data_IF_399875446565
#
_entry.id   IF_399875446565
#
_cell.length_a   1.000
_cell.length_b   1.000
_cell.length_c   1.000
_cell.angle_alpha   90.00
_cell.angle_beta   90.00
_cell.angle_gamma   90.00
#
_symmetry.space_group_name_H-M   'P 1'
#
loop_
_entity.id
_entity.type
_entity.pdbx_description
1 polymer ?
#
# COMPACT_ATOMS: atom_id res chain seq x y z
N UNK A 1 -29.90 21.71 -23.27
CA UNK A 1 -29.75 21.64 -22.04
C UNK A 1 -28.01 20.73 -22.52
N UNK A 2 -27.25 21.81 -22.59
CA UNK A 2 -25.55 21.52 -23.04
C UNK A 2 -24.77 20.33 -22.11
N UNK A 3 -23.79 19.22 -22.78
CA UNK A 3 -23.32 18.49 -21.78
C UNK A 3 -22.94 19.08 -20.39
N UNK A 4 -22.57 20.10 -21.12
CA UNK A 4 -21.66 21.16 -19.92
C UNK A 4 -22.38 21.85 -18.49
N UNK A 5 -23.79 21.99 -19.14
CA UNK A 5 -25.08 21.66 -18.06
C UNK A 5 -25.67 21.44 -17.14
N UNK A 6 -25.54 20.01 -17.61
CA UNK A 6 -25.93 18.80 -16.53
C UNK A 6 -24.46 18.49 -16.07
N UNK A 7 -23.36 18.56 -16.46
CA UNK A 7 -21.68 18.10 -15.47
C UNK A 7 -22.06 19.33 -14.64
N UNK A 8 -22.25 20.24 -14.89
CA UNK A 8 -22.40 21.46 -13.83
C UNK A 8 -23.56 21.27 -12.54
N UNK A 9 -25.01 20.82 -13.19
CA UNK A 9 -25.64 20.10 -12.36
C UNK A 9 -25.43 19.42 -11.69
N UNK A 10 -24.82 17.81 -12.29
CA UNK A 10 -24.28 16.91 -11.42
C UNK A 10 -23.67 16.83 -10.26
N UNK A 11 -22.32 18.08 -10.42
CA UNK A 11 -21.25 19.01 -9.32
C UNK A 11 -22.34 19.56 -8.81
N UNK A 12 -22.77 20.03 -8.79
CA UNK A 12 -23.94 21.27 -8.20
C UNK A 12 -24.66 19.79 -7.01
N UNK A 13 -25.32 19.14 -7.14
CA UNK A 13 -25.95 18.21 -6.57
C UNK A 13 -25.15 17.20 -5.84
N UNK A 14 -24.00 17.02 -6.43
CA UNK A 14 -23.11 16.87 -5.61
C UNK A 14 -22.29 17.14 -4.77
N UNK A 15 -21.94 18.01 -4.71
CA UNK A 15 -21.41 19.43 -3.72
C UNK A 15 -22.49 19.67 -2.65
N UNK A 16 -23.73 19.89 -3.09
CA UNK A 16 -24.80 19.89 -2.18
C UNK A 16 -25.22 19.21 -1.55
N UNK A 17 -24.88 17.66 -1.74
CA UNK A 17 -25.36 16.44 -0.91
C UNK A 17 -24.25 15.92 -0.24
N UNK A 18 -23.03 16.32 -0.57
CA UNK A 18 -21.61 16.31 0.38
C UNK A 18 -21.91 17.13 1.45
N UNK A 19 -22.06 18.52 1.28
CA UNK A 19 -22.14 19.90 2.03
C UNK A 19 -23.48 19.06 3.25
N UNK A 20 -24.43 18.92 2.68
CA UNK A 20 -25.65 18.19 3.85
C UNK A 20 -25.79 16.70 4.28
N UNK A 21 -24.89 16.06 3.61
CA UNK A 21 -24.25 14.55 4.41
C UNK A 21 -23.71 14.57 5.47
N UNK A 22 -23.67 14.54 6.33
CA UNK A 22 -23.21 13.75 7.64
C UNK A 22 -22.42 12.74 7.56
N UNK A 23 -20.98 12.26 7.39
CA UNK A 23 -20.33 13.02 8.95
C UNK A 23 -19.02 12.76 8.47
N UNK A 24 -18.47 14.08 7.89
CA UNK A 24 -17.03 13.93 8.05
C UNK A 24 -16.30 13.53 9.65
N UNK A 25 -15.29 12.36 9.28
CA UNK A 25 -15.07 11.56 10.44
C UNK A 25 -13.96 12.02 11.28
N UNK A 26 -13.30 12.95 10.47
CA UNK A 26 -12.05 13.48 10.92
C UNK A 26 -11.20 14.58 9.79
N UNK A 27 -10.88 15.60 10.46
CA UNK A 27 -9.99 16.36 9.21
C UNK A 27 -8.38 16.51 9.88
N UNK A 28 -8.00 17.07 8.85
CA UNK A 28 -6.11 16.94 9.43
C UNK A 28 -5.92 18.08 8.20
N UNK A 29 -5.29 19.13 8.80
CA UNK A 29 -5.46 20.52 8.23
C UNK A 29 -3.85 20.47 7.92
N UNK A 30 -3.69 21.34 6.52
CA UNK A 30 -2.31 21.17 6.09
C UNK A 30 -2.04 22.17 5.22
N UNK A 31 -0.54 22.78 4.76
CA UNK A 31 -0.11 23.80 4.27
C UNK A 31 -1.54 23.74 3.00
N UNK A 32 -1.57 23.38 2.48
CA UNK A 32 -2.07 23.34 1.09
C UNK A 32 -3.90 23.75 1.31
N UNK A 33 -4.62 23.28 2.39
CA UNK A 33 -5.78 23.21 2.74
C UNK A 33 -6.47 22.03 3.96
N UNK A 34 -7.08 21.05 3.49
CA UNK A 34 -7.09 19.76 4.39
C UNK A 34 -6.98 18.57 3.67
N UNK A 35 -7.28 17.51 4.53
CA UNK A 35 -7.61 15.85 3.81
C UNK A 35 -8.63 16.00 5.22
N UNK A 36 -9.75 15.40 4.47
CA UNK A 36 -10.91 15.06 5.12
C UNK A 36 -11.81 13.64 5.38
N UNK A 37 -11.42 12.94 6.16
CA UNK A 37 -12.41 11.35 6.30
C UNK A 37 -13.88 11.74 6.20
N UNK A 38 -14.37 10.86 4.82
CA UNK A 38 -15.75 11.03 5.00
C UNK A 38 -16.49 9.40 5.39
N UNK A 39 -17.76 9.33 6.39
CA UNK A 39 -17.98 8.49 6.20
C UNK A 39 -18.75 7.58 5.47
N UNK A 40 -19.76 8.49 4.44
CA UNK A 40 -20.43 8.13 3.52
C UNK A 40 -20.16 9.22 1.96
N UNK A 41 -19.84 8.93 1.42
CA UNK A 41 -19.39 7.49 0.88
C UNK A 41 -17.77 7.43 1.63
N UNK A 42 -17.54 6.01 2.01
CA UNK A 42 -16.48 6.21 2.58
C UNK A 42 -14.90 6.72 1.90
N UNK A 43 -14.63 8.08 1.95
CA UNK A 43 -13.20 8.60 1.30
C UNK A 43 -12.52 9.47 1.75
N UNK A 44 -11.50 9.40 1.52
CA UNK A 44 -10.10 10.38 2.03
C UNK A 44 -10.44 11.53 0.64
N UNK A 45 -10.54 12.77 1.27
CA UNK A 45 -10.97 14.12 0.40
C UNK A 45 -9.24 15.22 0.27
N UNK A 46 -9.11 15.43 -0.90
CA UNK A 46 -7.96 16.46 -0.10
C UNK A 46 -8.78 17.77 -0.95
N UNK A 47 -8.65 18.83 -0.56
CA UNK A 47 -9.46 20.08 -0.26
C UNK A 47 -8.33 21.32 0.12
N UNK A 48 -8.94 22.08 -1.20
CA UNK A 48 -7.65 23.41 -0.37
C UNK A 48 -8.67 24.36 0.71
N UNK A 49 -7.73 25.23 0.88
CA UNK A 49 -8.09 26.14 2.36
C UNK A 49 -9.33 26.53 2.35
N UNK A 50 -9.61 27.32 0.94
CA UNK A 50 -11.12 27.78 1.32
C UNK A 50 -12.04 26.46 1.26
N UNK A 51 -11.98 25.37 0.79
CA UNK A 51 -13.09 24.73 0.62
C UNK A 51 -12.97 23.93 2.39
N UNK A 52 -11.55 23.99 2.60
CA UNK A 52 -11.70 23.30 4.49
C UNK A 52 -12.46 24.00 5.24
N UNK A 53 -11.94 25.97 5.36
CA UNK A 53 -12.68 26.36 5.81
C UNK A 53 -14.08 26.52 6.03
N UNK A 54 -14.49 26.16 4.68
CA UNK A 54 -16.31 25.95 4.61
C UNK A 54 -16.68 25.12 5.02
N UNK A 55 -15.88 23.85 4.79
CA UNK A 55 -16.30 22.25 5.31
C UNK A 55 -16.34 22.05 6.88
N UNK A 56 -15.49 22.71 7.27
CA UNK A 56 -14.65 22.30 8.42
C UNK A 56 -15.57 23.22 9.41
N UNK A 57 -16.04 24.47 9.09
CA UNK A 57 -16.29 25.62 9.78
C UNK A 57 -15.44 26.11 10.47
N UNK A 58 -14.20 26.19 9.79
CA UNK A 58 -13.29 26.95 10.28
C UNK A 58 -13.69 28.79 9.91
N UNK A 59 -13.50 28.80 11.29
CA UNK A 59 -13.72 30.80 11.26
C UNK A 59 -12.15 31.25 11.43
N UNK A 60 -11.55 32.26 10.16
CA UNK A 60 -10.79 32.99 10.46
C UNK A 60 -9.49 31.87 10.02
N UNK A 61 -7.74 31.94 10.23
CA UNK A 61 -6.66 31.19 10.08
C UNK A 61 -6.36 30.61 11.11
N UNK A 62 -6.86 29.03 11.16
CA UNK A 62 -6.38 28.06 11.98
C UNK A 62 -4.91 28.61 12.26
N UNK A 63 -4.84 28.88 13.63
CA UNK A 63 -3.89 28.49 14.39
C UNK A 63 -2.77 27.40 13.97
N UNK A 64 -3.43 26.45 13.27
CA UNK A 64 -2.16 25.12 12.87
C UNK A 64 -2.84 24.53 11.40
N UNK A 65 -1.81 25.78 10.74
CA UNK A 65 -1.79 24.54 9.21
C UNK A 65 -0.63 23.81 9.48
N UNK A 66 -0.52 22.62 9.29
CA UNK A 66 0.39 21.64 9.15
C UNK A 66 0.80 21.15 8.48
N UNK A 67 2.95 20.45 7.92
CA UNK A 67 3.11 20.06 6.67
C UNK A 67 3.86 21.37 6.36
N UNK A 68 4.38 20.90 4.78
CA UNK A 68 5.09 22.44 3.78
C UNK A 68 4.22 22.49 3.35
N UNK A 69 4.93 23.72 2.46
CA UNK A 69 4.52 24.37 1.07
C UNK A 69 4.88 24.16 -0.34
N UNK A 70 3.89 23.63 -1.49
CA UNK A 70 4.44 22.88 -1.95
C UNK A 70 2.90 22.13 -2.90
N UNK A 71 3.78 21.37 -4.06
CA UNK A 71 2.79 20.57 -4.04
C UNK A 71 2.22 18.90 -3.65
N UNK A 72 1.12 18.38 -4.04
CA UNK A 72 1.19 16.87 -3.26
C UNK A 72 2.21 15.90 -4.20
N UNK A 73 2.60 15.56 -2.89
CA UNK A 73 3.35 14.44 -3.43
C UNK A 73 4.42 14.87 -3.23
N UNK A 74 5.18 15.99 -2.84
CA UNK A 74 6.69 16.44 -2.94
C UNK A 74 6.98 16.36 -0.94
N UNK A 75 6.60 15.92 -0.33
CA UNK A 75 6.75 15.89 0.60
C UNK A 75 5.97 17.04 1.23
N UNK A 76 4.45 17.12 1.40
CA UNK A 76 4.39 18.23 1.92
C UNK A 76 3.45 17.92 2.91
N UNK A 77 3.13 16.79 3.07
CA UNK A 77 2.02 16.16 4.25
C UNK A 77 2.70 16.48 5.50
N UNK A 78 2.02 16.81 6.69
CA UNK A 78 2.35 16.95 8.04
C UNK A 78 2.38 15.08 8.57
N UNK A 79 2.09 14.27 8.20
CA UNK A 79 2.33 12.99 8.48
C UNK A 79 1.77 11.83 7.31
N UNK A 80 2.31 10.97 7.42
CA UNK A 80 1.63 9.69 6.42
C UNK A 80 -0.15 9.51 6.62
N UNK A 81 -0.75 9.03 5.34
CA UNK A 81 -2.40 8.40 5.38
C UNK A 81 -2.34 7.35 6.06
N UNK A 82 -1.19 6.70 5.32
CA UNK A 82 -1.19 4.91 6.08
C UNK A 82 -0.07 4.79 6.32
N UNK A 83 -0.31 3.86 7.32
CA UNK A 83 1.32 3.12 7.82
C UNK A 83 0.22 1.15 8.10
N UNK A 84 1.77 0.75 7.18
CA UNK A 84 1.35 -0.67 7.51
C UNK A 84 2.46 -1.19 8.64
N UNK A 85 1.01 -1.98 9.25
CA UNK A 85 2.53 -2.41 10.55
C UNK A 85 2.60 -3.83 10.33
N UNK A 86 3.58 -4.56 10.62
CA UNK A 86 4.19 -5.76 10.69
C UNK A 86 3.94 -6.05 12.07
N UNK A 87 2.65 -6.83 12.57
CA UNK A 87 2.31 -6.77 13.95
C UNK A 87 3.23 -7.93 14.23
N UNK A 88 3.53 -9.64 13.89
CA UNK A 88 4.58 -10.39 14.03
C UNK A 88 5.17 -10.75 12.79
N UNK A 89 6.34 -11.41 13.28
CA UNK A 89 7.14 -12.53 12.10
C UNK A 89 6.73 -13.46 12.31
N UNK A 90 5.60 -14.09 13.26
CA UNK A 90 5.32 -15.58 13.44
C UNK A 90 4.66 -16.01 12.31
N UNK A 91 4.92 -17.08 11.31
CA UNK A 91 4.06 -17.69 10.43
C UNK A 91 4.23 -18.84 10.55
N UNK A 92 3.39 -19.80 10.28
CA UNK A 92 3.75 -21.40 10.08
C UNK A 92 3.95 -21.72 8.45
N UNK A 93 3.64 -20.52 7.17
CA UNK A 93 3.18 -21.10 6.01
C UNK A 93 5.16 -21.28 5.34
N UNK A 94 5.63 -20.68 5.69
CA UNK A 94 7.15 -21.06 4.99
C UNK A 94 7.19 -20.97 3.46
N UNK A 95 6.52 -19.31 3.18
CA UNK A 95 6.84 -19.31 1.69
C UNK A 95 8.17 -18.70 1.58
N UNK A 96 8.62 -19.56 0.82
CA UNK A 96 9.87 -19.45 -0.33
C UNK A 96 10.07 -17.65 -0.57
N UNK A 97 8.72 -16.72 -0.86
CA UNK A 97 9.44 -14.93 -1.44
C UNK A 97 8.68 -14.63 -0.28
N UNK A 98 8.86 -15.04 1.20
CA UNK A 98 8.21 -14.29 2.26
C UNK A 98 9.31 -13.03 2.51
N UNK A 99 8.51 -11.54 2.03
CA UNK A 99 8.89 -10.63 2.24
C UNK A 99 9.10 -10.06 3.71
N UNK A 100 8.66 -10.76 4.71
CA UNK A 100 8.77 -10.40 5.97
C UNK A 100 10.05 -11.13 6.80
N UNK A 101 10.28 -12.42 6.05
CA UNK A 101 11.17 -13.57 6.59
C UNK A 101 10.17 -14.44 7.62
N UNK A 102 9.17 -14.46 7.89
CA UNK A 102 8.28 -14.57 8.92
C UNK A 102 8.81 -16.58 9.35
N UNK A 103 8.97 -16.61 10.28
CA UNK A 103 9.25 -17.75 10.42
C UNK A 103 7.79 -18.42 11.46
N UNK A 104 7.98 -19.96 11.83
CA UNK A 104 6.84 -20.22 13.35
C UNK A 104 7.29 -19.91 14.66
N UNK A 105 8.43 -19.49 14.86
CA UNK A 105 8.74 -19.03 16.06
C UNK A 105 8.71 -17.25 16.18
N UNK A 106 8.64 -16.72 15.11
CA UNK A 106 7.92 -15.49 15.06
C UNK A 106 10.01 -15.00 15.21
N UNK A 107 10.04 -13.47 15.86
CA UNK A 107 11.12 -12.57 16.23
C UNK A 107 11.32 -12.44 17.72
N UNK A 108 12.05 -12.31 18.28
CA UNK A 108 12.16 -12.46 20.10
C UNK A 108 12.06 -11.44 20.84
N UNK A 109 11.99 -10.07 19.91
CA UNK A 109 11.83 -8.72 20.15
C UNK A 109 10.72 -7.79 19.41
N UNK A 110 9.67 -8.79 19.22
CA UNK A 110 8.58 -8.18 18.88
C UNK A 110 7.17 -7.50 20.20
N UNK A 111 6.87 -6.58 19.45
CA UNK A 111 5.92 -5.71 20.56
C UNK A 111 4.46 -6.48 20.69
N UNK A 112 4.51 -6.11 21.89
CA UNK A 112 2.97 -7.28 22.12
C UNK A 112 1.93 -5.92 22.34
N UNK A 113 0.55 -6.07 22.56
CA UNK A 113 -0.80 -5.68 22.32
C UNK A 113 -0.07 -3.84 23.03
N UNK A 114 0.71 -4.12 24.12
CA UNK A 114 0.32 -2.78 24.87
C UNK A 114 1.19 -1.73 23.81
N UNK A 115 2.39 -1.95 23.46
CA UNK A 115 3.44 -1.60 22.42
C UNK A 115 2.59 -1.18 21.12
N UNK A 116 2.03 -1.84 20.19
CA UNK A 116 0.98 -1.70 19.60
C UNK A 116 -0.07 -0.58 19.53
N UNK A 117 -0.83 -0.58 20.99
CA UNK A 117 -1.85 0.31 21.42
C UNK A 117 -0.92 1.85 21.03
N UNK A 118 0.20 1.84 21.86
CA UNK A 118 1.26 3.42 22.40
C UNK A 118 1.39 3.71 20.48
N UNK A 119 1.47 2.78 19.90
CA UNK A 119 1.84 2.94 18.47
C UNK A 119 0.62 3.92 17.82
N UNK A 120 -0.32 3.06 17.90
CA UNK A 120 -1.58 3.49 17.36
C UNK A 120 -2.40 4.85 17.69
N UNK A 121 -1.73 5.32 19.19
CA UNK A 121 -2.33 6.61 19.83
C UNK A 121 -1.15 7.71 18.88
N UNK A 122 -0.05 7.00 18.74
CA UNK A 122 1.13 8.47 18.11
C UNK A 122 0.59 8.41 16.59
N UNK A 123 -0.19 7.21 16.05
CA UNK A 123 -0.33 7.19 14.84
C UNK A 123 -1.67 8.07 14.44
N UNK A 124 -2.33 8.24 15.81
CA UNK A 124 -3.77 8.35 15.84
C UNK A 124 -3.56 10.01 16.10
N UNK A 125 -2.71 10.27 16.83
CA UNK A 125 -2.19 11.56 17.49
C UNK A 125 -1.64 12.45 15.79
N UNK A 126 -1.23 11.59 15.14
CA UNK A 126 -0.17 12.40 14.12
C UNK A 126 -1.23 12.61 13.12
N UNK A 127 -2.30 11.87 13.00
CA UNK A 127 -3.41 12.22 12.18
C UNK A 127 -3.33 10.92 11.33
N UNK A 128 -2.47 10.24 10.79
CA UNK A 128 -2.79 9.18 9.99
C UNK A 128 -4.45 8.36 10.07
N UNK A 129 -4.92 8.44 8.74
CA UNK A 129 -5.61 7.52 8.76
C UNK A 129 -6.20 6.23 8.51
N UNK A 130 -5.37 5.62 7.79
CA UNK A 130 -5.75 4.62 7.45
C UNK A 130 -4.28 3.29 7.85
N UNK A 131 -4.59 1.96 8.23
CA UNK A 131 -3.18 0.70 8.83
C UNK A 131 -3.71 -0.41 8.28
N UNK A 132 -2.82 -0.78 7.48
CA UNK A 132 -2.86 -1.91 7.07
C UNK A 132 -1.90 -3.10 7.86
N UNK A 133 -2.87 -3.83 8.61
CA UNK A 133 -2.16 -4.58 9.56
C UNK A 133 -1.88 -5.84 9.10
N UNK A 134 -0.75 -6.30 9.05
CA UNK A 134 0.38 -7.78 8.69
C UNK A 134 1.52 -8.35 9.31
N UNK A 135 2.19 -8.44 8.35
CA UNK A 135 3.46 -8.80 9.10
C UNK A 135 3.76 -10.45 8.35
N UNK A 136 4.28 -11.74 9.44
CA UNK A 136 3.95 -12.83 9.48
C UNK A 136 2.31 -12.96 9.34
N UNK A 137 1.63 -14.34 9.94
CA UNK A 137 0.39 -14.14 10.20
C UNK A 137 -0.17 -13.68 11.22
N UNK A 138 -0.84 -12.36 11.27
CA UNK A 138 -1.45 -11.61 12.29
C UNK A 138 -3.29 -11.83 12.93
N UNK A 139 -3.62 -13.51 12.10
CA UNK A 139 -4.45 -13.91 12.62
C UNK A 139 -4.31 -14.95 13.63
N UNK A 140 -2.87 -15.35 13.80
CA UNK A 140 -2.41 -16.15 14.80
C UNK A 140 -2.30 -15.47 16.21
N UNK A 141 -2.51 -13.60 16.20
CA UNK A 141 -2.71 -12.80 17.48
C UNK A 141 -4.09 -12.82 18.06
N UNK A 142 -4.36 -13.69 19.23
CA UNK A 142 -4.89 -13.38 20.19
C UNK A 142 -5.74 -12.64 20.33
N UNK A 143 -4.76 -10.82 20.50
CA UNK A 143 -5.00 -9.56 20.62
C UNK A 143 -5.41 -8.94 19.08
N UNK A 144 -5.71 -9.34 18.09
CA UNK A 144 -5.87 -9.03 17.04
C UNK A 144 -6.82 -8.19 16.98
N UNK A 145 -7.92 -8.97 17.75
CA UNK A 145 -9.56 -8.25 17.69
C UNK A 145 -9.57 -7.20 17.89
N UNK A 146 -8.75 -7.03 19.47
CA UNK A 146 -9.00 -6.04 20.37
C UNK A 146 -8.00 -4.87 19.88
N UNK A 147 -7.07 -5.21 19.02
CA UNK A 147 -6.17 -3.87 18.81
C UNK A 147 -7.13 -3.32 17.01
N UNK A 148 -8.00 -4.10 16.56
CA UNK A 148 -8.34 -3.68 15.33
C UNK A 148 -9.46 -2.62 16.00
N UNK A 149 -10.31 -3.03 17.39
CA UNK A 149 -11.48 -2.06 18.31
C UNK A 149 -10.61 -0.69 18.06
N UNK A 150 -9.54 -1.14 19.04
CA UNK A 150 -8.56 0.29 19.72
C UNK A 150 -8.18 1.03 18.57
N UNK A 151 -7.96 0.68 17.30
CA UNK A 151 -7.77 1.69 16.42
C UNK A 151 -8.55 2.38 15.87
N UNK A 152 -10.21 1.82 15.92
CA UNK A 152 -11.49 2.17 15.37
C UNK A 152 -11.63 3.40 16.33
N UNK A 153 -11.41 3.24 17.69
CA UNK A 153 -12.07 4.23 18.64
C UNK A 153 -10.97 5.12 18.58
N UNK A 154 -9.94 5.22 17.65
CA UNK A 154 -8.72 6.28 17.74
C UNK A 154 -9.30 7.10 16.11
N UNK A 155 -10.15 5.97 15.84
CA UNK A 155 -10.53 6.99 14.40
C UNK A 155 -9.83 6.58 12.90
N UNK A 156 -9.20 5.72 13.38
CA UNK A 156 -8.43 4.66 12.17
C UNK A 156 -9.26 3.66 11.65
N UNK A 157 -9.03 3.28 10.32
CA UNK A 157 -9.67 2.38 9.66
C UNK A 157 -8.32 1.24 10.10
N UNK A 158 -8.42 -0.13 10.31
CA UNK A 158 -7.84 -1.09 9.91
C UNK A 158 -8.39 -1.61 8.82
N UNK A 159 -7.20 -2.26 8.03
CA UNK A 159 -7.74 -3.01 6.87
C UNK A 159 -6.57 -4.47 6.99
N UNK A 160 -6.84 -5.34 7.00
CA UNK A 160 -6.09 -6.81 7.27
C UNK A 160 -5.71 -7.52 6.03
N UNK A 161 -3.91 -7.91 6.01
CA UNK A 161 -3.69 -8.72 4.81
C UNK A 161 -3.44 -10.18 5.84
N UNK A 162 -3.95 -11.19 5.14
CA UNK A 162 -3.31 -12.79 6.01
C UNK A 162 -3.55 -13.45 4.97
N UNK A 163 -3.06 -14.80 5.06
CA UNK A 163 -2.66 -15.72 4.49
C UNK A 163 -3.96 -17.05 4.40
N UNK A 164 -4.43 -16.61 5.52
CA UNK A 164 -5.97 -17.58 5.44
C UNK A 164 -5.86 -18.72 6.06
N UNK A 165 -4.56 -19.10 6.13
CA UNK A 165 -3.93 -20.54 6.74
C UNK A 165 -3.99 -20.53 7.76
N UNK A 166 -3.75 -20.10 8.70
CA UNK A 166 -4.11 -20.07 10.27
C UNK A 166 -4.81 -18.85 10.85
N UNK A 167 -5.81 -19.59 11.89
CA UNK A 167 -6.41 -18.02 12.90
C UNK A 167 -7.65 -17.46 11.88
N UNK A 168 -7.93 -18.95 11.00
CA UNK A 168 -9.17 -18.22 10.51
C UNK A 168 -10.43 -18.05 11.49
N UNK A 169 -10.90 -18.79 11.97
CA UNK A 169 -11.79 -19.51 12.95
C UNK A 169 -11.96 -18.03 14.00
N UNK A 170 -11.20 -17.45 14.59
CA UNK A 170 -10.73 -16.31 15.36
C UNK A 170 -11.15 -14.84 14.37
N UNK A 171 -10.52 -14.81 13.36
CA UNK A 171 -10.54 -13.74 12.28
C UNK A 171 -11.99 -13.86 11.55
N UNK A 172 -12.55 -14.75 11.31
CA UNK A 172 -14.12 -14.60 11.48
C UNK A 172 -14.81 -14.16 12.05
N UNK A 173 -15.04 -14.63 13.35
CA UNK A 173 -15.33 -14.06 14.56
C UNK A 173 -15.42 -12.47 14.95
N UNK A 174 -14.28 -11.58 14.41
CA UNK A 174 -14.25 -10.48 14.72
C UNK A 174 -13.36 -9.41 13.36
N UNK A 175 -13.75 -10.15 11.45
CA UNK A 175 -14.01 -9.36 10.35
C UNK A 175 -14.94 -8.36 10.10
N UNK A 176 -15.37 -7.82 11.00
CA UNK A 176 -16.55 -7.16 11.15
C UNK A 176 -15.79 -5.74 11.46
N UNK A 177 -14.36 -5.77 12.41
CA UNK A 177 -13.74 -4.68 12.79
C UNK A 177 -13.04 -3.87 11.68
N UNK A 178 -12.79 -4.91 10.78
CA UNK A 178 -11.45 -4.27 9.58
C UNK A 178 -12.67 -3.67 8.67
N UNK A 179 -11.24 -2.50 7.80
CA UNK A 179 -12.52 -1.99 6.50
C UNK A 179 -12.46 -3.02 5.38
N UNK A 180 -11.63 -3.42 5.22
CA UNK A 180 -10.80 -4.75 4.21
C UNK A 180 -10.31 -6.21 4.67
N UNK A 181 -10.07 -6.90 4.27
CA UNK A 181 -9.46 -8.18 4.19
C UNK A 181 -9.07 -8.28 3.01
N UNK A 182 -8.04 -8.66 2.81
CA UNK A 182 -6.98 -9.40 1.59
C UNK A 182 -6.55 -10.10 1.82
N UNK A 183 -6.59 -11.97 1.25
CA UNK A 183 -6.51 -13.15 1.41
C UNK A 183 -5.29 -12.81 0.09
N UNK A 184 -3.89 -13.41 0.40
CA UNK A 184 -2.87 -13.05 -0.23
C UNK A 184 -3.46 -15.13 -1.17
N UNK A 185 -3.45 -14.25 -2.46
CA UNK A 185 -3.43 -15.86 -3.35
C UNK A 185 -3.14 -15.75 -4.80
N UNK A 186 -1.43 -16.09 -4.66
CA UNK A 186 -0.38 -16.10 -5.38
C UNK A 186 -0.63 -16.74 -6.92
N UNK A 187 -2.01 -17.57 -6.91
CA UNK A 187 -1.72 -18.78 -7.92
C UNK A 187 -3.18 -19.58 -7.77
N UNK A 188 -3.44 -20.36 -8.94
CA UNK A 188 -4.63 -21.37 -8.52
C UNK A 188 -3.81 -22.81 -8.84
N UNK A 189 -4.30 -23.73 -7.85
CA UNK A 189 -4.32 -24.99 -7.92
C UNK A 189 -2.12 -25.14 -7.63
N UNK A 190 -1.66 -25.57 -8.81
CA UNK A 190 -0.28 -25.76 -8.75
C UNK A 190 0.44 -24.92 -9.16
N UNK A 191 0.07 -23.75 -9.78
CA UNK A 191 0.68 -22.07 -9.54
C UNK A 191 0.83 -21.84 -8.44
N UNK A 192 -0.32 -21.61 -7.79
CA UNK A 192 -0.01 -21.61 -6.27
C UNK A 192 1.00 -22.01 -5.54
N UNK A 193 1.12 -23.59 -5.66
CA UNK A 193 2.15 -24.46 -5.01
C UNK A 193 3.70 -23.69 -5.77
N UNK A 194 4.12 -23.51 -6.67
CA UNK A 194 5.35 -23.19 -7.70
C UNK A 194 5.22 -21.83 -6.80
N UNK A 195 4.48 -20.55 -6.80
CA UNK A 195 4.97 -19.70 -6.49
C UNK A 195 5.26 -19.45 -4.86
N UNK A 196 4.59 -19.90 -3.91
CA UNK A 196 4.65 -20.13 -2.38
C UNK A 196 5.51 -21.28 -1.78
N UNK A 197 5.87 -22.11 -2.61
CA UNK A 197 6.58 -23.23 -2.46
C UNK A 197 5.60 -24.62 -1.12
N UNK A 198 4.77 -24.52 -1.24
CA UNK A 198 3.72 -25.25 -0.87
C UNK A 198 2.37 -25.62 -1.30
N UNK A 199 1.55 -26.47 -1.25
CA UNK A 199 0.32 -26.83 -1.70
C UNK A 199 -0.59 -26.09 -0.74
N UNK A 200 -1.72 -25.06 -0.93
CA UNK A 200 -2.20 -24.32 -0.29
C UNK A 200 -3.12 -23.78 -0.57
N UNK A 201 -4.10 -23.97 -1.99
CA UNK A 201 -4.78 -23.48 -2.81
C UNK A 201 -5.81 -23.80 -2.02
N UNK A 202 -6.16 -24.72 -1.44
CA UNK A 202 -7.49 -25.16 -1.20
C UNK A 202 -8.18 -24.80 0.08
N UNK A 203 -6.95 -24.45 0.90
CA UNK A 203 -7.08 -23.80 1.99
C UNK A 203 -7.41 -22.32 2.01
N UNK A 204 -6.77 -21.64 1.35
CA UNK A 204 -6.77 -20.08 0.29
C UNK A 204 -8.14 -19.78 0.33
N UNK A 205 -8.68 -20.69 -0.63
CA UNK A 205 -9.83 -20.49 -0.91
C UNK A 205 -11.26 -21.00 -0.12
N UNK A 206 -10.98 -21.97 0.70
CA UNK A 206 -11.91 -21.96 1.89
C UNK A 206 -12.10 -20.95 2.66
N UNK A 207 -10.73 -20.04 2.87
CA UNK A 207 -10.85 -19.02 3.68
C UNK A 207 -11.47 -17.71 2.99
N UNK A 208 -11.36 -17.32 1.79
CA UNK A 208 -11.58 -16.45 1.07
C UNK A 208 -13.65 -16.89 0.78
N UNK A 209 -14.00 -17.69 1.01
CA UNK A 209 -15.24 -17.96 0.71
C UNK A 209 -15.87 -18.09 1.99
N UNK A 210 -15.20 -18.48 3.09
CA UNK A 210 -15.77 -18.22 4.82
C UNK A 210 -16.12 -16.58 4.87
N UNK A 211 -14.67 -16.05 4.64
CA UNK A 211 -14.62 -14.52 4.94
C UNK A 211 -15.14 -13.86 4.16
N UNK A 212 -15.92 -14.09 2.61
CA UNK A 212 -16.78 -14.31 1.98
C UNK A 212 -18.84 -14.08 2.50
N UNK A 213 -18.91 -14.83 3.01
CA UNK A 213 -20.23 -14.91 3.97
C UNK A 213 -19.93 -14.60 4.69
N UNK A 214 -19.57 -13.27 5.66
CA UNK A 214 -19.31 -12.41 6.75
C UNK A 214 -18.96 -11.13 6.68
N UNK A 215 -18.29 -10.71 5.33
CA UNK A 215 -17.75 -9.64 4.81
C UNK A 215 -18.21 -9.50 3.44
N UNK A 216 -18.32 -8.10 3.14
CA UNK A 216 -18.40 -8.03 1.70
C UNK A 216 -17.31 -7.20 1.08
N UNK A 217 -16.37 -7.22 1.39
CA UNK A 217 -15.34 -5.76 1.73
C UNK A 217 -14.05 -7.19 1.82
N UNK A 218 -14.02 -8.10 0.76
CA UNK A 218 -12.81 -9.50 0.79
C UNK A 218 -12.31 -9.17 -0.93
N UNK A 219 -10.71 -8.63 -0.68
CA UNK A 219 -10.21 -8.95 -1.84
C UNK A 219 -8.78 -9.97 -1.88
N UNK A 220 -8.43 -10.39 -3.01
CA UNK A 220 -6.92 -10.81 -2.75
C UNK A 220 -5.79 -10.11 -2.95
N UNK A 221 -4.91 -10.27 -2.39
CA UNK A 221 -3.05 -9.62 -3.00
C UNK A 221 -2.59 -10.96 -4.02
N UNK A 222 -2.42 -10.49 -5.22
CA UNK A 222 -1.31 -12.05 -5.57
C UNK A 222 -0.06 -11.20 -6.12
N UNK A 223 1.16 -11.55 -5.74
CA UNK A 223 2.46 -11.34 -6.37
C UNK A 223 2.38 -12.15 -7.47
N UNK A 224 3.01 -10.98 -8.69
CA UNK A 224 3.20 -11.65 -9.95
C UNK A 224 4.61 -11.81 -9.85
N UNK A 225 4.70 -12.90 -10.90
CA UNK A 225 5.70 -13.57 -10.48
C UNK A 225 5.78 -14.09 -12.26
N UNK A 226 6.98 -14.81 -12.50
CA UNK A 226 7.08 -15.55 -14.02
C UNK A 226 6.35 -16.90 -14.05
N UNK A 227 6.01 -17.37 -12.81
CA UNK A 227 5.18 -18.53 -12.79
C UNK A 227 3.58 -18.25 -12.80
N UNK A 228 3.37 -17.36 -12.48
CA UNK A 228 1.72 -16.50 -12.52
C UNK A 228 1.12 -15.78 -13.32
N UNK A 229 2.47 -15.54 -13.98
CA UNK A 229 2.09 -14.44 -15.33
C UNK A 229 0.96 -14.82 -16.49
N UNK A 230 1.38 -15.66 -16.64
CA UNK A 230 -0.01 -16.68 -17.75
C UNK A 230 -1.37 -16.68 -17.37
N UNK A 231 -1.27 -16.79 -15.71
CA UNK A 231 -2.31 -17.41 -15.40
C UNK A 231 -3.19 -15.77 -14.49
N UNK A 232 -2.58 -14.88 -15.11
CA UNK A 232 -3.56 -14.10 -14.47
C UNK A 232 -4.96 -13.45 -15.00
N UNK A 233 -5.59 -13.83 -16.49
CA UNK A 233 -6.60 -13.72 -16.99
C UNK A 233 -7.43 -14.80 -15.81
N UNK A 234 -6.87 -16.05 -15.58
CA UNK A 234 -7.54 -17.29 -14.52
C UNK A 234 -8.17 -16.82 -12.99
N UNK A 235 -6.91 -16.13 -12.89
CA UNK A 235 -6.93 -15.13 -11.49
C UNK A 235 -8.46 -14.42 -11.48
N UNK A 236 -8.37 -13.50 -12.30
CA UNK A 236 -9.38 -12.34 -12.95
C UNK A 236 -10.65 -13.05 -12.56
N UNK A 237 -11.07 -14.19 -13.70
CA UNK A 237 -11.98 -15.47 -13.42
C UNK A 237 -12.66 -15.25 -12.23
N UNK A 238 -11.76 -16.00 -11.54
CA UNK A 238 -11.81 -16.72 -9.92
C UNK A 238 -11.94 -15.42 -9.20
N UNK A 239 -11.39 -14.48 -9.29
CA UNK A 239 -12.08 -13.44 -8.39
C UNK A 239 -13.45 -12.79 -8.80
N UNK A 240 -13.77 -12.99 -10.09
CA UNK A 240 -15.59 -12.85 -10.49
C UNK A 240 -16.29 -13.77 -10.06
N UNK A 241 -15.66 -14.99 -9.68
CA UNK A 241 -16.52 -15.52 -9.79
C UNK A 241 -16.93 -15.54 -8.20
N UNK A 242 -16.12 -15.33 -7.45
CA UNK A 242 -15.75 -15.65 -6.28
C UNK A 242 -16.53 -13.99 -5.51
N UNK A 243 -17.09 -13.01 -6.23
CA UNK A 243 -17.49 -11.75 -6.11
C UNK A 243 -16.61 -11.60 -5.40
N UNK A 244 -15.38 -10.99 -5.36
CA UNK A 244 -13.95 -10.38 -4.60
C UNK A 244 -14.56 -8.90 -4.86
N UNK A 245 -14.08 -7.93 -3.99
CA UNK A 245 -13.93 -6.21 -3.93
C UNK A 245 -13.01 -5.88 -4.91
N UNK A 246 -11.71 -6.97 -4.98
CA UNK A 246 -11.02 -6.46 -6.01
C UNK A 246 -9.91 -7.60 -5.95
N UNK A 247 -8.84 -7.51 -7.35
CA UNK A 247 -7.88 -7.73 -7.18
C UNK A 247 -6.21 -7.02 -6.82
N UNK A 248 -5.56 -6.83 -5.90
CA UNK A 248 -4.44 -6.35 -5.60
C UNK A 248 -3.29 -7.09 -6.19
N UNK A 249 -2.31 -6.26 -7.15
CA UNK A 249 -1.44 -6.91 -8.06
C UNK A 249 -0.20 -6.19 -7.59
N UNK A 250 0.79 -7.03 -6.65
CA UNK A 250 1.93 -6.99 -6.16
C UNK A 250 3.11 -7.46 -7.35
N UNK A 251 3.84 -6.63 -7.70
CA UNK A 251 5.41 -6.54 -7.83
C UNK A 251 6.15 -7.50 -6.55
N UNK A 252 7.16 -8.95 -7.02
CA UNK A 252 7.71 -9.73 -6.35
C UNK A 252 9.12 -8.54 -5.91
N UNK A 253 8.96 -8.58 -4.65
CA UNK A 253 10.28 -7.42 -4.28
C UNK A 253 11.24 -8.51 -3.48
N UNK A 254 12.60 -8.32 -3.43
CA UNK A 254 13.28 -8.61 -2.95
C UNK A 254 13.85 -7.95 -1.58
N UNK A 255 12.87 -8.84 -0.58
CA UNK A 255 12.67 -8.50 0.63
C UNK A 255 12.48 -9.49 1.51
N UNK A 256 13.16 -9.94 2.76
CA UNK A 256 13.11 -11.11 3.58
C UNK A 256 13.63 -12.23 2.88
N UNK A 257 12.79 -13.39 2.55
CA UNK A 257 13.36 -14.83 2.11
C UNK A 257 13.04 -14.02 0.61
N UNK A 258 12.67 -13.33 0.04
CA UNK A 258 12.51 -12.64 -1.16
C UNK A 258 13.36 -12.27 -2.47
N UNK A 259 14.54 -11.99 -1.15
CA UNK A 259 15.95 -11.70 -1.81
C UNK A 259 16.46 -12.70 -1.79
N UNK A 260 16.87 -13.59 -1.83
CA UNK A 260 17.58 -15.00 -2.26
C UNK A 260 16.84 -15.37 -3.33
N UNK A 261 15.22 -15.48 -3.46
CA UNK A 261 14.57 -16.39 -4.41
C UNK A 261 14.34 -15.11 -5.73
N UNK A 262 14.59 -13.85 -5.57
CA UNK A 262 14.49 -12.73 -6.60
C UNK A 262 14.60 -13.24 -7.77
N UNK A 263 15.89 -13.14 -8.42
CA UNK A 263 15.97 -14.00 -9.52
C UNK A 263 15.47 -14.78 -10.19
N UNK A 264 14.84 -16.30 -9.29
CA UNK A 264 14.24 -16.57 -10.19
C UNK A 264 12.88 -16.96 -9.84
N UNK A 265 12.25 -15.73 -9.30
CA UNK A 265 10.61 -15.61 -8.84
C UNK A 265 10.19 -14.32 -10.24
N UNK A 266 11.24 -13.09 -10.17
CA UNK A 266 10.77 -12.01 -10.80
C UNK A 266 9.98 -11.91 -12.26
N UNK A 267 9.42 -11.14 -12.64
CA UNK A 267 8.78 -11.35 -14.13
C UNK A 267 10.04 -11.08 -15.29
N UNK A 268 10.10 -11.80 -16.31
CA UNK A 268 10.59 -11.47 -17.39
C UNK A 268 10.51 -10.16 -17.95
N UNK A 269 11.57 -9.97 -18.85
CA UNK A 269 11.19 -8.11 -19.77
C UNK A 269 10.15 -8.42 -20.31
N UNK A 270 9.85 -9.35 -21.55
CA UNK A 270 8.46 -9.53 -22.10
C UNK A 270 7.67 -8.97 -21.15
N UNK A 271 7.41 -10.28 -20.31
CA UNK A 271 6.21 -10.13 -19.19
C UNK A 271 6.12 -8.95 -18.41
N UNK A 272 7.05 -7.99 -18.22
CA UNK A 272 7.10 -6.69 -17.71
C UNK A 272 6.22 -5.63 -18.69
N UNK A 273 6.93 -5.89 -19.83
CA UNK A 273 6.02 -5.03 -21.13
C UNK A 273 5.17 -5.14 -21.46
N UNK A 274 4.72 -6.78 -21.48
CA UNK A 274 2.84 -6.54 -21.52
C UNK A 274 2.06 -6.59 -20.39
N UNK A 275 2.43 -6.05 -18.97
CA UNK A 275 1.84 -6.07 -18.21
C UNK A 275 0.42 -5.06 -17.97
N UNK A 276 1.09 -4.03 -18.74
CA UNK A 276 -0.35 -3.60 -18.69
C UNK A 276 -1.19 -4.12 -19.53
N UNK A 277 -0.89 -4.43 -20.99
CA UNK A 277 -2.32 -4.70 -21.69
C UNK A 277 -2.92 -5.86 -21.41
N UNK A 278 -2.40 -6.61 -20.79
CA UNK A 278 -2.70 -8.23 -19.82
C UNK A 278 -3.85 -8.01 -18.83
N UNK A 279 -3.21 -7.15 -17.98
CA UNK A 279 -4.60 -6.53 -16.54
C UNK A 279 -5.41 -6.63 -16.98
N UNK A 280 -5.29 -5.35 -17.80
CA UNK A 280 -6.42 -4.32 -18.32
C UNK A 280 -7.58 -5.28 -18.89
N UNK A 281 -6.95 -6.19 -20.08
CA UNK A 281 -7.93 -7.25 -20.56
C UNK A 281 -8.65 -7.85 -19.77
N UNK A 282 -7.80 -8.39 -19.12
CA UNK A 282 -8.59 -9.39 -17.80
C UNK A 282 -9.22 -8.59 -17.16
N UNK A 283 -8.97 -7.54 -16.19
CA UNK A 283 -9.84 -6.57 -15.55
C UNK A 283 -11.34 -6.55 -16.21
N UNK A 284 -11.44 -5.89 -17.40
CA UNK A 284 -12.64 -5.62 -18.08
C UNK A 284 -13.46 -7.00 -18.45
N UNK A 285 -12.65 -8.00 -19.45
CA UNK A 285 -13.16 -9.53 -19.50
C UNK A 285 -14.29 -9.67 -18.10
N UNK A 286 -13.49 -10.02 -17.32
CA UNK A 286 -13.91 -10.28 -15.54
C UNK A 286 -14.78 -9.19 -15.01
N UNK A 287 -14.68 -7.68 -15.56
CA UNK A 287 -15.28 -7.01 -14.30
C UNK A 287 -14.78 -7.19 -13.21
N UNK A 288 -13.82 -7.14 -12.59
CA UNK A 288 -13.12 -7.29 -11.53
C UNK A 288 -12.21 -5.90 -11.05
N UNK A 289 -12.42 -5.12 -10.76
CA UNK A 289 -11.74 -3.90 -9.60
C UNK A 289 -10.65 -4.38 -9.56
N UNK A 290 -8.94 -3.89 -10.16
CA UNK A 290 -7.75 -4.36 -10.28
C UNK A 290 -7.29 -2.88 -9.39
N UNK A 291 -6.01 -3.24 -8.42
CA UNK A 291 -5.08 -2.03 -7.77
C UNK A 291 -3.92 -2.85 -8.15
N UNK A 292 -3.38 -1.90 -8.42
CA UNK A 292 -1.49 -2.28 -8.85
C UNK A 292 -0.46 -1.24 -7.77
N UNK A 293 0.36 -1.99 -7.53
CA UNK A 293 1.52 -1.54 -6.68
C UNK A 293 2.32 -0.50 -6.98
N UNK A 294 2.28 0.42 -6.29
CA UNK A 294 3.48 1.78 -6.55
C UNK A 294 4.50 1.15 -7.43
N UNK A 295 5.15 -0.01 -6.95
CA UNK A 295 6.50 -0.10 -7.62
C UNK A 295 6.34 -0.89 -9.13
N UNK A 296 5.17 -1.01 -9.68
CA UNK A 296 4.79 -1.31 -11.00
C UNK A 296 4.72 -0.31 -11.62
N UNK A 297 4.50 0.82 -11.31
CA UNK A 297 4.95 2.26 -12.10
C UNK A 297 5.91 2.95 -13.16
N UNK A 298 7.21 1.89 -13.27
CA UNK A 298 8.03 2.00 -14.19
C UNK A 298 7.50 0.97 -15.70
N UNK A 299 6.23 -0.14 -15.44
CA UNK A 299 6.17 -0.59 -16.24
C UNK A 299 4.60 -0.25 -17.11
N UNK A 300 3.76 -0.04 -16.01
CA UNK A 300 2.79 1.23 -16.81
C UNK A 300 3.21 1.96 -17.50
N UNK A 301 3.96 2.78 -17.11
CA UNK A 301 4.45 4.58 -18.06
C UNK A 301 5.15 3.97 -19.66
N UNK A 302 5.63 2.65 -19.58
CA UNK A 302 6.17 2.64 -20.51
C UNK A 302 5.15 2.52 -21.92
N UNK A 303 3.52 2.18 -20.93
CA UNK A 303 2.51 2.37 -22.24
C UNK A 303 1.90 3.21 -22.44
N UNK A 304 2.48 4.56 -21.48
CA UNK A 304 2.17 6.13 -21.50
C UNK A 304 0.35 6.10 -21.55
N UNK A 305 0.34 5.26 -20.10
CA UNK A 305 -1.25 5.76 -19.96
C UNK A 305 -1.60 7.74 -19.40
N UNK A 306 -3.29 7.98 -19.64
CA UNK A 306 -3.51 8.88 -19.08
C UNK A 306 -3.36 8.92 -17.88
N UNK A 307 -3.33 10.17 -17.22
CA UNK A 307 -3.48 10.12 -15.88
C UNK A 307 -4.88 9.40 -15.08
N UNK A 308 -6.18 9.37 -15.49
CA UNK A 308 -7.50 8.85 -15.04
C UNK A 308 -7.17 7.10 -15.10
N UNK A 309 -6.62 6.89 -16.32
CA UNK A 309 -6.31 5.23 -16.22
C UNK A 309 -5.12 5.21 -14.81
N UNK A 310 -4.31 5.87 -14.72
CA UNK A 310 -3.53 5.41 -13.45
C UNK A 310 -4.05 5.61 -12.16
N UNK A 311 -4.83 6.35 -12.32
CA UNK A 311 -5.67 6.72 -10.80
C UNK A 311 -6.95 5.26 -10.78
N UNK A 312 -7.35 4.75 -11.84
CA UNK A 312 -8.10 3.91 -11.84
C UNK A 312 -7.40 2.45 -11.14
N UNK A 313 -6.48 2.61 -11.60
CA UNK A 313 -5.65 1.62 -11.17
C UNK A 313 -4.94 1.64 -9.87
N UNK A 314 -5.39 3.14 -9.15
CA UNK A 314 -4.66 3.39 -8.16
C UNK A 314 -2.92 3.82 -7.57
N UNK A 315 -2.96 3.85 -9.01
CA UNK A 315 -1.21 4.38 -9.08
C UNK A 315 -0.69 5.99 -8.86
N UNK A 316 -0.22 5.88 -7.77
CA UNK A 316 0.61 7.24 -7.64
C UNK A 316 1.74 7.72 -6.99
N UNK A 317 2.61 6.43 -8.24
CA UNK A 317 4.29 6.55 -8.14
C UNK A 317 4.37 5.81 -6.29
N UNK A 318 5.79 5.70 -6.08
CA UNK A 318 6.17 5.36 -4.79
C UNK A 318 5.47 6.54 -4.06
N UNK A 319 5.17 5.93 -3.00
CA UNK A 319 4.44 6.25 -1.61
C UNK A 319 5.30 6.50 -0.14
N UNK A 320 6.03 5.38 -0.54
CA UNK A 320 6.90 5.18 1.08
C UNK A 320 7.63 6.62 1.29
N UNK A 321 7.49 6.71 2.73
CA UNK A 321 8.42 7.61 3.42
C UNK A 321 7.67 9.24 3.08
N UNK A 322 6.35 9.13 2.17
CA UNK A 322 5.75 10.39 1.72
C UNK A 322 4.22 10.20 1.98
N UNK A 323 3.58 9.34 1.36
CA UNK A 323 1.85 8.95 2.25
C UNK A 323 1.82 8.14 2.55
N UNK A 324 2.33 6.75 3.15
CA UNK A 324 3.13 5.72 3.44
C UNK A 324 4.43 5.76 4.09
N UNK A 325 4.18 5.09 5.67
CA UNK A 325 5.17 4.01 6.27
C UNK A 325 4.84 2.46 6.51
N UNK A 326 6.24 2.18 6.50
CA UNK A 326 5.98 0.98 7.57
C UNK A 326 6.41 0.94 8.43
N UNK A 327 6.23 -0.26 9.46
CA UNK A 327 6.65 -0.41 11.06
C UNK A 327 6.72 -2.12 11.12
N UNK A 328 8.33 -2.51 11.68
CA UNK A 328 8.21 -3.84 11.48
C UNK A 328 7.99 -4.21 13.14
N UNK A 329 8.14 -5.47 13.58
CA UNK A 329 7.36 -5.76 14.20
C UNK A 329 8.11 -5.71 16.04
N UNK A 330 8.95 -4.79 15.79
CA UNK A 330 9.91 -4.29 16.71
C UNK A 330 9.37 -2.73 17.49
N UNK A 331 8.40 -2.23 16.28
CA UNK A 331 7.93 -0.99 16.20
C UNK A 331 9.35 -0.12 15.59
N UNK A 332 10.36 -0.28 14.81
CA UNK A 332 11.14 -0.21 14.11
C UNK A 332 10.32 0.90 12.54
N UNK A 333 10.42 2.46 12.50
CA UNK A 333 9.75 3.14 11.24
C UNK A 333 10.74 2.66 9.86
N UNK A 334 10.12 2.24 8.76
CA UNK A 334 10.97 2.15 7.48
C UNK A 334 9.87 2.78 6.63
N UNK A 335 10.37 3.11 5.37
CA UNK A 335 9.48 3.92 4.32
C UNK A 335 8.55 3.29 4.05
N UNK A 336 8.26 2.25 3.50
CA UNK A 336 7.66 0.92 3.07
C UNK A 336 7.59 -0.10 4.02
N UNK A 337 6.68 -1.52 3.83
CA UNK A 337 6.82 -2.75 4.34
C UNK A 337 8.00 -3.53 3.81
N UNK A 338 8.57 -3.10 2.76
CA UNK A 338 9.21 -3.88 2.14
C UNK A 338 10.82 -2.98 2.10
N UNK A 339 10.75 -1.83 2.78
CA UNK A 339 12.22 -1.31 2.84
C UNK A 339 12.74 -1.96 4.28
N UNK A 340 14.45 -1.48 4.29
CA UNK A 340 15.20 -1.78 5.53
C UNK A 340 14.99 -0.78 5.91
N UNK A 341 15.33 -0.17 7.32
CA UNK A 341 15.59 0.77 7.82
C UNK A 341 16.76 1.88 7.17
N UNK A 342 16.94 2.83 7.16
CA UNK A 342 17.95 4.12 6.76
C UNK A 342 19.34 3.27 7.28
N UNK A 343 20.44 2.82 6.64
CA UNK A 343 22.03 2.84 7.03
C UNK A 343 22.32 3.70 7.97
N UNK A 344 22.18 5.04 7.38
CA UNK A 344 22.58 6.23 7.92
C UNK A 344 22.49 6.30 9.41
N UNK A 345 21.00 5.99 9.73
CA UNK A 345 20.33 5.95 11.14
C UNK A 345 20.96 4.70 11.72
N UNK A 346 21.04 4.02 11.57
CA UNK A 346 21.64 2.19 11.95
C UNK A 346 23.16 2.71 12.63
N UNK A 347 23.81 3.32 11.53
CA UNK A 347 25.15 4.13 11.88
C UNK A 347 25.26 4.69 12.65
N UNK A 348 24.03 5.71 13.23
CA UNK A 348 24.53 6.75 14.21
C UNK A 348 23.54 6.23 15.59
N UNK A 349 23.46 4.87 15.59
CA UNK A 349 22.38 3.77 16.54
C UNK A 349 21.54 3.90 16.83
N UNK A 350 20.91 5.03 15.56
CA UNK A 350 18.91 5.72 16.20
C UNK A 350 18.60 4.21 15.45
N UNK A 351 17.72 4.48 16.04
CA UNK A 351 16.48 3.64 15.76
C UNK A 351 14.77 3.79 16.11
N UNK A 352 14.73 4.76 15.08
CA UNK A 352 13.24 5.68 15.30
C UNK A 352 12.00 4.35 15.09
N UNK A 353 11.22 4.72 16.28
CA UNK A 353 10.18 3.96 15.83
C UNK A 353 8.79 4.37 15.75
N UNK A 354 7.65 4.22 15.45
CA UNK A 354 6.50 4.33 14.86
C UNK A 354 5.84 5.11 16.65
N UNK A 355 5.58 5.35 17.54
CA UNK A 355 5.63 6.38 18.68
C UNK A 355 6.02 7.14 18.66
N UNK A 356 7.65 7.61 17.99
CA UNK A 356 8.57 8.80 17.29
C UNK A 356 7.77 9.66 16.11
N UNK A 357 7.02 8.76 15.69
CA UNK A 357 6.92 9.73 14.35
C UNK A 357 6.53 11.07 13.94
N UNK A 358 5.95 11.66 14.72
CA UNK A 358 5.88 13.10 15.01
C UNK A 358 7.27 13.74 14.83
N UNK A 359 8.30 13.48 15.61
CA UNK A 359 9.55 13.78 15.92
C UNK A 359 10.36 13.18 14.57
N UNK A 360 10.43 12.51 14.01
CA UNK A 360 10.94 11.42 12.87
C UNK A 360 10.67 11.91 11.87
N UNK A 361 9.33 12.79 11.37
CA UNK A 361 8.75 12.91 10.27
C UNK A 361 9.49 13.94 9.28
N UNK A 362 9.65 14.89 10.22
CA UNK A 362 10.48 16.25 9.32
C UNK A 362 11.89 16.53 9.35
N UNK A 363 12.79 14.92 10.40
CA UNK A 363 14.11 14.86 10.37
C UNK A 363 15.02 15.22 8.87
N UNK A 364 15.61 15.70 8.49
CA UNK A 364 17.10 16.02 7.82
C UNK A 364 17.22 14.16 7.25
N UNK A 365 16.89 14.11 6.19
CA UNK A 365 17.54 12.39 5.64
C UNK A 365 16.55 11.33 6.00
N UNK A 366 15.38 11.82 6.74
CA UNK A 366 14.31 10.50 7.32
C UNK A 366 13.97 10.07 5.86
N UNK A 367 13.76 8.74 6.19
CA UNK A 367 13.44 7.96 4.99
C UNK A 367 14.77 7.79 3.91
N UNK A 368 15.43 8.50 3.97
CA UNK A 368 16.24 8.74 2.73
C UNK A 368 16.20 8.49 0.91
N UNK A 369 16.51 7.96 -0.15
CA UNK A 369 16.35 7.42 -1.20
C UNK A 369 14.61 8.10 -1.38
N UNK A 370 13.91 7.36 -0.90
CA UNK A 370 12.49 7.41 -0.41
C UNK A 370 11.65 8.89 -0.85
N UNK A 371 12.90 10.26 -0.42
CA UNK A 371 12.40 11.38 -0.43
C UNK A 371 13.52 12.54 -1.10
N UNK A 372 14.69 11.63 -1.59
CA UNK A 372 15.65 12.64 -2.34
C UNK A 372 15.64 12.28 -4.08
N UNK A 373 14.65 11.64 -4.08
CA UNK A 373 14.25 11.08 -5.66
C UNK A 373 14.64 12.05 -6.82
N UNK A 374 14.12 13.20 -6.37
CA UNK A 374 14.40 14.02 -7.41
C UNK A 374 15.73 14.43 -7.84
N UNK A 375 16.90 14.08 -7.29
CA UNK A 375 18.29 13.94 -7.55
C UNK A 375 19.00 12.80 -8.35
N UNK A 376 17.98 12.08 -8.78
CA UNK A 376 17.75 10.72 -9.52
C UNK A 376 18.55 11.55 -10.75
N UNK A 377 19.28 10.15 -11.07
CA UNK A 377 20.91 10.07 -12.41
C UNK A 377 19.75 10.01 -13.64
N UNK A 378 20.10 9.66 -14.94
CA UNK A 378 19.96 9.96 -16.16
C UNK A 378 19.43 7.77 -15.65
N UNK A 379 18.15 7.75 -16.73
CA UNK A 379 17.22 8.25 -17.63
C UNK A 379 16.20 9.05 -16.53
N UNK A 380 16.31 8.73 -15.45
CA UNK A 380 15.15 9.02 -15.01
C UNK A 380 14.95 10.73 -15.07
N UNK A 381 15.78 11.29 -14.50
CA UNK A 381 16.30 12.81 -14.83
C UNK A 381 15.22 13.49 -15.88
N UNK A 382 15.32 13.34 -17.06
CA UNK A 382 14.81 13.43 -18.47
C UNK A 382 13.56 12.46 -18.49
N UNK A 383 12.84 12.08 -17.84
CA UNK A 383 12.05 11.19 -17.81
C UNK A 383 10.82 11.65 -17.84
N UNK A 384 9.81 12.06 -18.68
CA UNK A 384 8.38 12.53 -18.50
C UNK A 384 7.55 12.18 -17.34
N UNK A 385 8.06 11.35 -16.81
CA UNK A 385 7.00 10.34 -15.19
C UNK A 385 7.95 10.80 -14.50
N UNK A 386 8.85 11.34 -14.27
CA UNK A 386 9.82 11.05 -13.18
C UNK A 386 9.07 11.82 -12.00
N UNK A 387 8.19 12.63 -11.78
CA UNK A 387 7.74 13.21 -10.89
C UNK A 387 6.62 12.08 -10.18
N UNK A 388 5.72 11.27 -11.25
CA UNK A 388 5.12 10.37 -10.77
C UNK A 388 6.02 9.11 -10.33
N UNK A 389 6.56 8.51 -11.21
CA UNK A 389 7.59 7.33 -10.73
C UNK A 389 8.67 7.05 -9.81
N UNK A 390 8.89 8.66 -9.57
CA UNK A 390 10.09 8.80 -8.95
C UNK A 390 11.64 7.86 -8.52
N UNK A 391 11.75 7.14 -10.48
CA UNK A 391 13.10 6.60 -10.37
C UNK A 391 12.38 4.80 -9.99
N UNK A 392 11.48 4.62 -9.76
CA UNK A 392 11.16 3.49 -9.32
C UNK A 392 11.15 2.45 -8.32
N UNK A 393 11.08 1.06 -7.56
CA UNK A 393 11.06 0.94 -6.44
C UNK A 393 12.79 0.65 -5.63
N UNK A 394 13.02 1.53 -4.88
CA UNK A 394 13.57 1.99 -3.77
C UNK A 394 14.72 0.44 -3.68
N UNK A 395 13.74 -0.47 -3.24
CA UNK A 395 13.37 -1.71 -2.56
C UNK A 395 14.59 -2.85 -3.88
N UNK A 396 14.34 -2.88 -5.31
CA UNK A 396 14.85 -3.44 -6.48
C UNK A 396 15.86 -2.74 -6.70
N UNK A 397 16.29 -1.16 -6.68
CA UNK A 397 17.05 -0.77 -6.74
C UNK A 397 18.12 -1.25 -5.69
N UNK A 398 17.85 -1.03 -5.19
CA UNK A 398 19.45 -1.19 -3.65
C UNK A 398 19.72 -3.02 -3.44
N UNK A 399 18.75 -3.66 -3.83
CA UNK A 399 19.00 -4.77 -4.26
C UNK A 399 19.63 -5.20 -5.16
N UNK A 400 19.45 -4.67 -6.03
CA UNK A 400 19.91 -5.29 -7.59
C UNK A 400 21.02 -4.40 -8.04
N UNK A 401 21.23 -2.92 -7.35
CA UNK A 401 22.61 -1.84 -7.50
C UNK A 401 23.52 -1.83 -6.43
N UNK A 402 22.60 -2.07 -5.36
CA UNK A 402 23.68 -1.78 -3.97
C UNK A 402 23.36 -0.40 -3.45
N UNK A 403 22.55 0.60 -4.19
CA UNK A 403 21.98 2.21 -4.05
C UNK A 403 20.45 1.96 -4.64
N UNK A 404 19.76 2.62 -3.67
CA UNK A 404 18.55 2.67 -3.55
C UNK A 404 18.25 4.19 -4.65
N UNK A 405 19.39 5.05 -4.16
CA UNK A 405 19.01 6.27 -5.24
C UNK A 405 19.03 5.61 -6.93
N UNK A 406 19.58 4.75 -6.82
CA UNK A 406 19.59 4.21 -8.19
C UNK A 406 18.52 3.97 -9.00
N UNK A 407 18.36 4.31 -10.54
CA UNK A 407 16.88 3.64 -11.17
C UNK A 407 16.57 2.35 -11.07
N UNK A 408 15.50 2.19 -11.42
CA UNK A 408 15.18 0.66 -11.18
C UNK A 408 15.33 0.17 -12.80
N UNK A 409 16.41 -1.16 -12.51
CA UNK A 409 17.27 -1.91 -13.28
C UNK A 409 15.82 -2.87 -14.10
N UNK A 410 14.57 -2.36 -13.77
CA UNK A 410 13.70 -3.29 -14.28
C UNK A 410 12.79 -2.69 -14.93
N UNK A 411 12.96 -1.17 -15.50
CA UNK A 411 12.19 -0.13 -15.91
C UNK A 411 12.80 -0.37 -17.57
N UNK A 412 11.85 -0.83 -18.43
CA UNK A 412 11.88 -1.14 -19.87
C UNK A 412 12.89 0.16 -20.26
N UNK A 413 12.35 1.44 -19.79
CA UNK A 413 13.28 2.65 -20.79
C UNK A 413 14.94 2.56 -19.84
N UNK A 414 14.84 2.12 -18.79
CA UNK A 414 16.63 2.43 -17.92
C UNK A 414 17.15 0.63 -18.90
N UNK A 415 16.41 -0.34 -19.29
CA UNK A 415 16.98 -1.43 -19.43
C UNK A 415 17.35 -1.25 -21.56
N UNK A 416 17.10 -0.44 -22.11
CA UNK A 416 16.55 0.10 -23.11
C UNK A 416 17.75 0.79 -23.29
N UNK A 417 18.51 1.90 -22.53
CA UNK A 417 19.94 2.45 -22.35
C UNK A 417 20.72 1.49 -22.32
N UNK A 418 20.92 0.78 -21.34
CA UNK A 418 21.66 0.11 -20.65
C UNK A 418 22.38 -0.90 -21.49
N UNK A 419 20.91 -2.02 -22.34
CA UNK A 419 21.31 -2.98 -23.61
C UNK A 419 21.72 -1.88 -24.95
N UNK A 420 21.70 -0.68 -24.70
CA UNK A 420 22.68 -0.09 -26.30
C UNK A 420 24.24 0.25 -26.00
N UNK A 421 24.52 0.40 -24.66
CA UNK A 421 25.84 0.19 -24.13
C UNK A 421 26.43 -0.70 -23.92
#
# INVERSE_FOLDING_TARGET
MTLLGAARELVGAVRARIVAARPMKRVRLEKFGAILQLAVPRALVFVDRTMARRMARIDGEPAVWRGREGELGDHVLSAPLEAHLQLTNKCGAGCVGCYTGASPQGASNEWGLVEWKRAIDALADAGVFHLALGGGESAVLPWLGELATYARERGLVPNLTTSGLEGLDALIGIADRFGQINVSLDGLHATYAAVRGFDGFARADAAIRRLRAVKREVGINVVVTRHNFAELDQIFAYASERRLSEVELLRFKPSGRGASAYKAMRCTSEQHESFLPTILAAAKRHRVRVKVDCSYTPMLVHHRPDRDLLAELCVYGCTGGDFLIGAKPDGRITACSFAAPPPELLQLGKRPNVTELASYWDQPGAFGAFRTWRDAAEPCSSCEYHSLCRGGCKVVSAHVRGDASAPDPECPRVRAIEGQQ
#
